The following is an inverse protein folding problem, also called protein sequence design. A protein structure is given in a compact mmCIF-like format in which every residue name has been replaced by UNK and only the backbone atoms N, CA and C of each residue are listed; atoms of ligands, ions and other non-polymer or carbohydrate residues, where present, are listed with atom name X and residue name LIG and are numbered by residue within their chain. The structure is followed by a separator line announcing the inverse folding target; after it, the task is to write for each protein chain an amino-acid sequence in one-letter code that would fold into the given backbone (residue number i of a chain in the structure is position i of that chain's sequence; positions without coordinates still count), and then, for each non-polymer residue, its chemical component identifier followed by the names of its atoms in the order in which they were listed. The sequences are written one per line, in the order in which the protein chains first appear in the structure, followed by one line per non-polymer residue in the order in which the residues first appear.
data_IF_510780135763
#
_entry.id   IF_510780135763
#
_cell.length_a   1.000
_cell.length_b   1.000
_cell.length_c   1.000
_cell.angle_alpha   90.00
_cell.angle_beta   90.00
_cell.angle_gamma   90.00
#
_symmetry.space_group_name_H-M   'P 1'
#
loop_
_entity.id
_entity.type
_entity.pdbx_description
1 polymer ?
#
# COMPACT_ATOMS: atom_id res chain seq x y z
N UNK A 1 -2.53 -44.68 -23.82
CA UNK A 1 -3.61 -43.66 -23.29
C UNK A 1 -3.44 -43.76 -21.99
N UNK A 2 -2.80 -42.42 -20.86
CA UNK A 2 -2.69 -42.67 -19.86
C UNK A 2 -3.25 -41.47 -19.09
N UNK A 3 -4.76 -41.48 -19.18
CA UNK A 3 -5.53 -40.51 -18.80
C UNK A 3 -5.77 -40.52 -16.85
N UNK A 4 -5.41 -41.89 -16.87
CA UNK A 4 -5.59 -42.38 -15.48
C UNK A 4 -4.99 -42.33 -14.41
N UNK A 5 -3.31 -42.60 -14.89
CA UNK A 5 -2.26 -42.25 -14.28
C UNK A 5 -2.39 -40.86 -13.80
N UNK A 6 -2.57 -39.95 -14.28
CA UNK A 6 -2.22 -38.33 -14.56
C UNK A 6 -2.98 -37.47 -13.23
N UNK A 7 -4.83 -38.33 -12.96
CA UNK A 7 -5.31 -37.80 -11.95
C UNK A 7 -5.29 -38.34 -10.72
N UNK A 8 -4.79 -40.03 -11.02
CA UNK A 8 -4.08 -40.75 -9.55
C UNK A 8 -3.10 -39.49 -9.28
N UNK A 9 -1.85 -39.54 -9.40
CA UNK A 9 -0.95 -38.51 -9.20
C UNK A 9 -1.15 -36.97 -8.78
N UNK A 10 -1.91 -36.89 -9.15
CA UNK A 10 -2.46 -35.34 -8.79
C UNK A 10 -3.03 -35.58 -7.23
N UNK A 11 -4.13 -36.52 -6.97
CA UNK A 11 -5.04 -36.73 -5.90
C UNK A 11 -3.57 -36.89 -4.37
N UNK A 12 -3.12 -38.10 -4.94
CA UNK A 12 -2.12 -38.62 -4.18
C UNK A 12 -1.04 -37.23 -4.17
N UNK A 13 -0.55 -36.59 -4.21
CA UNK A 13 0.17 -35.29 -4.12
C UNK A 13 -0.60 -34.09 -3.60
N UNK A 14 -1.71 -34.03 -3.57
CA UNK A 14 -2.82 -33.40 -3.18
C UNK A 14 -2.86 -34.17 -1.65
N UNK A 15 -3.35 -35.26 -0.98
CA UNK A 15 -3.22 -35.75 0.29
C UNK A 15 -1.90 -35.50 1.06
N UNK A 16 -0.83 -35.65 -0.11
CA UNK A 16 0.76 -35.66 0.82
C UNK A 16 0.54 -34.30 1.21
N UNK A 17 0.12 -33.31 0.12
CA UNK A 17 0.53 -32.12 0.57
C UNK A 17 -0.06 -31.49 1.63
N UNK A 18 -1.41 -32.00 2.00
CA UNK A 18 -2.45 -31.81 3.08
C UNK A 18 -1.82 -32.26 4.82
N UNK A 19 -1.18 -33.69 4.54
CA UNK A 19 -0.92 -34.00 5.54
C UNK A 19 0.68 -33.57 5.90
N UNK A 20 1.27 -33.03 5.06
CA UNK A 20 2.30 -32.39 5.63
C UNK A 20 2.16 -30.82 6.15
N UNK A 21 0.89 -30.38 5.27
CA UNK A 21 1.10 -28.81 6.37
C UNK A 21 0.08 -29.40 7.50
N UNK A 22 -0.69 -30.46 7.85
CA UNK A 22 -0.96 -30.64 9.13
C UNK A 22 0.10 -30.94 10.08
N UNK A 23 1.29 -31.10 9.49
CA UNK A 23 2.60 -31.56 10.50
C UNK A 23 3.29 -30.28 10.75
N UNK A 24 3.67 -29.75 10.20
CA UNK A 24 4.70 -28.21 9.33
C UNK A 24 4.22 -27.12 9.58
N UNK A 25 2.92 -26.62 9.35
CA UNK A 25 2.17 -25.88 8.89
C UNK A 25 2.99 -25.15 7.83
N UNK A 26 3.37 -25.50 6.57
CA UNK A 26 3.75 -25.02 5.90
C UNK A 26 3.54 -23.94 4.93
N UNK A 27 3.75 -22.42 4.85
CA UNK A 27 2.89 -21.44 3.81
C UNK A 27 2.42 -22.17 2.22
N UNK A 28 1.82 -21.58 1.72
CA UNK A 28 1.11 -21.64 0.56
C UNK A 28 2.47 -21.90 -0.81
N UNK A 29 3.25 -21.04 -1.20
CA UNK A 29 4.49 -21.03 -1.70
C UNK A 29 5.23 -22.47 -1.61
N UNK A 30 5.11 -22.74 -0.30
CA UNK A 30 6.09 -24.19 -0.34
C UNK A 30 5.82 -25.02 -0.45
N UNK A 31 4.11 -25.64 -0.62
CA UNK A 31 3.33 -26.72 -0.71
C UNK A 31 3.69 -26.39 -2.16
N UNK A 32 3.24 -25.45 -3.10
CA UNK A 32 2.89 -24.97 -4.33
C UNK A 32 4.55 -26.03 -5.21
N UNK A 33 5.55 -25.28 -4.28
CA UNK A 33 7.16 -26.07 -4.90
C UNK A 33 7.44 -27.20 -4.59
N UNK A 34 6.79 -27.80 -3.47
CA UNK A 34 7.40 -28.80 -3.11
C UNK A 34 6.42 -30.53 -4.04
N UNK A 35 5.23 -30.18 -3.54
CA UNK A 35 4.47 -31.05 -4.28
C UNK A 35 3.60 -30.66 -5.82
N UNK A 36 4.19 -29.81 -6.22
CA UNK A 36 3.77 -29.39 -7.97
C UNK A 36 2.18 -29.08 -8.18
N UNK A 37 1.26 -29.03 -6.84
CA UNK A 37 -0.07 -28.64 -6.75
C UNK A 37 -0.38 -27.16 -7.47
N UNK A 38 -1.20 -26.93 -7.53
CA UNK A 38 -1.74 -25.41 -7.76
C UNK A 38 -1.40 -24.71 -6.63
N UNK A 39 -1.26 -23.46 -6.42
CA UNK A 39 -0.97 -22.32 -5.70
C UNK A 39 -2.43 -22.16 -5.22
N UNK A 40 -3.52 -22.16 -5.71
CA UNK A 40 -5.34 -21.85 -5.43
C UNK A 40 -5.14 -23.36 -4.10
N UNK A 41 -5.03 -24.48 -5.09
CA UNK A 41 -4.88 -25.33 -3.62
C UNK A 41 -4.01 -25.67 -2.95
N UNK A 42 -3.03 -25.04 -3.03
CA UNK A 42 -1.93 -24.86 -1.60
C UNK A 42 -2.87 -23.64 -0.83
N UNK A 43 -3.45 -22.76 -1.36
CA UNK A 43 -3.91 -22.10 -0.15
C UNK A 43 -5.66 -22.63 0.06
N UNK A 44 -5.89 -23.34 -0.14
CA UNK A 44 -7.45 -24.36 0.25
C UNK A 44 -6.78 -24.99 1.33
N UNK A 45 -5.79 -25.68 1.22
CA UNK A 45 -5.14 -26.21 2.18
C UNK A 45 -5.01 -26.03 3.35
N UNK A 46 -3.98 -24.16 3.62
CA UNK A 46 -3.81 -23.42 4.64
C UNK A 46 -5.03 -22.89 4.89
N UNK A 47 -6.25 -22.82 4.50
CA UNK A 47 -8.03 -21.73 4.92
C UNK A 47 -8.64 -22.87 5.77
N UNK A 48 -8.16 -24.12 5.55
CA UNK A 48 -8.73 -25.38 6.30
C UNK A 48 -8.15 -25.57 7.29
N UNK A 49 -7.24 -25.15 7.67
CA UNK A 49 -6.14 -26.12 8.45
C UNK A 49 -6.70 -24.97 10.38
N UNK A 50 -7.27 -25.99 10.86
CA UNK A 50 -7.55 -25.30 12.04
C UNK A 50 -6.35 -24.39 13.10
N UNK A 51 -5.30 -24.88 12.71
CA UNK A 51 -3.90 -23.74 13.80
C UNK A 51 -4.07 -22.43 12.49
N UNK A 52 -3.98 -22.85 11.06
CA UNK A 52 -3.46 -21.65 10.37
C UNK A 52 -4.65 -20.70 9.89
N UNK A 53 -5.56 -20.99 10.23
CA UNK A 53 -6.99 -20.18 9.85
C UNK A 53 -6.88 -19.35 10.84
N UNK A 54 -6.80 -19.41 12.07
CA UNK A 54 -6.70 -18.11 13.15
C UNK A 54 -6.04 -17.01 12.62
N UNK A 55 -4.90 -18.07 12.08
CA UNK A 55 -3.43 -16.65 11.78
C UNK A 55 -4.36 -15.84 10.81
N UNK A 56 -4.76 -16.74 9.51
CA UNK A 56 -5.36 -15.92 8.76
C UNK A 56 -6.35 -15.21 9.00
N UNK A 57 -7.25 -14.74 9.48
CA UNK A 57 -8.54 -14.46 10.04
C UNK A 57 -7.67 -13.43 11.13
N UNK A 58 -6.76 -12.62 10.47
CA UNK A 58 -6.40 -10.85 10.47
C UNK A 58 -6.98 -10.42 9.81
N UNK A 59 -7.99 -9.66 10.75
CA UNK A 59 -8.75 -8.57 10.78
C UNK A 59 -8.05 -8.11 8.75
N UNK A 60 -8.84 -8.68 7.66
CA UNK A 60 -8.93 -8.17 6.02
C UNK A 60 -8.65 -6.36 6.54
N UNK A 61 -8.75 -5.61 7.21
CA UNK A 61 -8.44 -4.14 7.75
C UNK A 61 -7.25 -3.84 7.60
N UNK A 62 -6.52 -4.64 8.14
CA UNK A 62 -4.62 -4.34 7.66
C UNK A 62 -3.98 -4.28 6.66
N UNK A 63 -4.77 -4.78 5.48
CA UNK A 63 -4.20 -4.20 4.09
C UNK A 63 -5.00 -3.76 2.95
N UNK A 64 -6.19 -3.28 3.80
CA UNK A 64 -7.00 -2.34 2.83
C UNK A 64 -6.52 -0.93 3.12
N UNK A 65 -6.14 -0.19 1.76
CA UNK A 65 -5.79 1.19 1.41
C UNK A 65 -7.25 1.93 1.67
N UNK A 66 -7.45 2.21 3.20
CA UNK A 66 -9.08 3.18 3.36
C UNK A 66 -9.08 3.97 2.36
N UNK A 67 -9.89 3.97 1.64
CA UNK A 67 -10.55 5.50 1.03
C UNK A 67 -11.37 6.24 2.16
N UNK A 68 -11.05 8.00 1.64
CA UNK A 68 -12.42 8.39 2.02
C UNK A 68 -13.97 8.12 1.31
N UNK A 69 -14.92 8.13 2.08
CA UNK A 69 -16.31 8.13 1.60
C UNK A 69 -17.12 9.54 1.06
N UNK A 70 -16.25 10.10 1.07
CA UNK A 70 -16.53 11.63 1.16
C UNK A 70 -15.37 12.49 0.57
N UNK A 71 -15.55 13.67 -0.36
CA UNK A 71 -14.21 14.60 -0.47
C UNK A 71 -13.69 15.21 0.48
N UNK A 72 -12.32 15.50 0.62
CA UNK A 72 -11.89 15.54 1.72
C UNK A 72 -11.85 14.99 3.12
N UNK A 73 -12.73 13.68 3.15
CA UNK A 73 -12.03 13.03 4.31
C UNK A 73 -11.06 12.44 4.44
N UNK A 74 -9.79 11.57 3.54
CA UNK A 74 -8.97 10.91 3.69
C UNK A 74 -7.69 11.36 2.39
N UNK A 75 -7.33 11.97 2.49
CA UNK A 75 -6.20 12.39 1.81
C UNK A 75 -4.73 11.34 1.82
N UNK A 76 -4.30 10.81 1.13
CA UNK A 76 -2.74 9.86 1.23
C UNK A 76 -1.74 11.59 0.38
N UNK A 77 -0.42 11.63 1.11
CA UNK A 77 0.54 12.30 0.60
C UNK A 77 2.11 11.70 0.93
N UNK A 78 2.65 11.83 -0.28
CA UNK A 78 3.84 11.06 -0.42
C UNK A 78 4.73 12.36 -1.40
N UNK A 79 6.32 12.32 -1.09
CA UNK A 79 6.94 12.63 -1.64
C UNK A 79 7.89 11.96 -2.58
N UNK A 80 8.01 12.15 -3.93
CA UNK A 80 9.13 11.96 -5.33
C UNK A 80 9.94 12.55 -5.35
N UNK A 81 10.93 11.61 -5.49
CA UNK A 81 12.53 12.23 -6.19
C UNK A 81 12.53 12.19 -7.94
N UNK A 82 12.45 13.19 -8.59
CA UNK A 82 11.94 13.28 -9.60
C UNK A 82 13.27 14.58 -10.14
N UNK A 83 14.56 13.93 -10.85
CA UNK A 83 15.85 14.65 -11.17
C UNK A 83 15.55 15.08 -12.51
N UNK A 84 14.53 14.87 -13.25
CA UNK A 84 14.15 15.84 -14.69
C UNK A 84 13.52 16.86 -13.99
N UNK A 85 13.13 17.33 -12.60
CA UNK A 85 12.10 18.68 -12.60
C UNK A 85 13.48 19.96 -11.59
N UNK A 86 14.93 19.10 -12.14
CA UNK A 86 15.96 19.97 -11.42
C UNK A 86 15.73 21.82 -11.45
N UNK A 87 15.77 22.84 -10.61
CA UNK A 87 16.29 22.83 -9.14
C UNK A 87 15.51 22.16 -8.69
N UNK A 88 14.16 21.96 -8.48
CA UNK A 88 13.17 21.38 -7.53
C UNK A 88 12.87 20.00 -8.07
N UNK A 89 13.93 19.22 -7.55
CA UNK A 89 13.81 17.99 -7.70
C UNK A 89 12.91 16.75 -6.96
N UNK A 90 12.24 17.53 -5.88
CA UNK A 90 11.43 16.52 -4.78
C UNK A 90 10.10 17.23 -5.52
N UNK A 91 9.29 15.98 -6.09
CA UNK A 91 7.67 16.62 -5.95
C UNK A 91 6.79 16.09 -5.38
N UNK A 92 6.56 16.81 -4.58
CA UNK A 92 5.38 16.51 -3.57
C UNK A 92 4.13 16.80 -3.98
N UNK A 93 3.29 15.64 -3.49
CA UNK A 93 2.09 14.81 -4.39
C UNK A 93 1.14 14.75 -2.67
N UNK A 94 -0.23 15.04 -3.20
CA UNK A 94 -1.28 15.16 -2.17
C UNK A 94 -2.54 14.39 -3.24
N UNK A 95 -3.32 13.44 -2.37
CA UNK A 95 -4.49 13.47 -3.51
C UNK A 95 -5.63 12.33 -2.54
N UNK A 96 -6.90 13.02 -3.02
CA UNK A 96 -7.67 12.74 -2.38
C UNK A 96 -8.12 11.33 -2.78
N UNK A 97 -8.65 10.97 -1.74
CA UNK A 97 -8.70 9.44 -1.74
C UNK A 97 -10.14 8.89 -2.66
N UNK A 98 -11.51 9.73 -2.11
CA UNK A 98 -12.43 9.52 -2.89
C UNK A 98 -12.24 10.32 -4.08
N UNK A 99 -12.13 11.57 -4.43
CA UNK A 99 -12.26 12.21 -5.50
C UNK A 99 -11.55 11.63 -6.68
N UNK A 100 -10.31 11.04 -6.57
CA UNK A 100 -8.94 11.18 -6.98
C UNK A 100 -8.25 12.19 -7.29
N UNK A 101 -8.78 13.55 -7.19
CA UNK A 101 -8.12 14.63 -7.17
C UNK A 101 -6.53 14.91 -6.82
N UNK A 102 -5.80 15.41 -7.53
CA UNK A 102 -4.22 15.39 -7.30
C UNK A 102 -3.95 16.61 -7.51
N UNK A 103 -3.65 17.04 -6.26
CA UNK A 103 -2.54 17.90 -6.41
C UNK A 103 -0.58 17.90 -5.86
N UNK A 104 0.39 18.61 -7.01
CA UNK A 104 1.56 17.93 -7.24
C UNK A 104 2.31 19.59 -7.18
N UNK A 105 3.46 19.66 -6.00
CA UNK A 105 4.37 20.90 -5.86
C UNK A 105 5.30 20.40 -6.55
N UNK A 106 6.57 20.99 -7.50
CA UNK A 106 8.17 20.57 -7.31
C UNK A 106 8.34 21.67 -6.16
N UNK A 107 9.69 21.23 -5.47
CA UNK A 107 9.96 21.58 -4.71
C UNK A 107 11.36 21.12 -4.34
N UNK A 108 12.77 22.02 -3.30
CA UNK A 108 13.90 22.02 -3.89
C UNK A 108 14.11 20.79 -2.48
N UNK A 109 13.17 20.28 -1.91
CA UNK A 109 13.89 19.37 -0.57
C UNK A 109 12.42 18.74 -0.18
N UNK A 110 12.89 17.32 0.40
CA UNK A 110 10.98 16.57 1.31
C UNK A 110 11.65 17.11 2.49
N UNK A 111 12.44 18.00 3.20
CA UNK A 111 12.48 18.96 4.48
C UNK A 111 10.69 19.08 4.80
N UNK A 112 10.07 19.14 6.42
CA UNK A 112 9.11 19.28 6.57
C UNK A 112 8.50 20.83 6.52
N UNK A 113 9.61 21.58 6.15
CA UNK A 113 9.02 22.99 5.87
C UNK A 113 8.44 23.08 4.22
N UNK A 114 9.19 22.39 3.62
CA UNK A 114 8.67 22.35 2.16
C UNK A 114 7.38 21.55 2.01
N UNK A 115 6.90 20.69 2.77
CA UNK A 115 5.82 19.30 3.30
C UNK A 115 4.52 20.53 3.38
N UNK A 116 4.79 21.31 4.36
CA UNK A 116 3.65 22.35 4.81
C UNK A 116 3.48 23.31 3.89
N UNK A 117 4.42 23.57 3.09
CA UNK A 117 4.04 24.83 1.91
C UNK A 117 3.42 24.05 0.85
N UNK A 118 3.67 22.83 0.63
CA UNK A 118 3.11 21.85 -0.36
C UNK A 118 1.33 22.02 0.46
N UNK A 119 1.38 21.63 1.66
CA UNK A 119 0.22 21.19 2.28
C UNK A 119 -0.92 22.50 2.16
N UNK A 120 -0.03 23.98 2.23
CA UNK A 120 -1.01 25.47 2.10
C UNK A 120 -1.18 25.33 0.75
N UNK A 121 -0.61 24.66 -0.32
CA UNK A 121 -0.93 25.44 -1.78
C UNK A 121 -2.38 23.83 -1.66
N UNK A 122 -2.32 22.87 -1.16
CA UNK A 122 -3.07 22.12 -1.09
C UNK A 122 -4.40 22.18 -0.64
N UNK A 123 -4.59 23.09 0.43
CA UNK A 123 -5.94 23.83 1.20
C UNK A 123 -6.33 24.80 0.36
N UNK A 124 -5.26 25.84 -0.49
CA UNK A 124 -6.22 26.74 -1.04
C UNK A 124 -6.60 26.11 -2.13
N UNK A 125 -6.44 25.31 -2.77
CA UNK A 125 -6.92 24.78 -4.06
C UNK A 125 -8.31 23.67 -3.71
N UNK A 126 -8.00 22.46 -3.00
CA UNK A 126 -8.87 21.41 -2.59
C UNK A 126 -9.57 21.58 -1.25
N UNK A 127 -9.36 22.90 -0.72
CA UNK A 127 -9.65 22.93 0.76
C UNK A 127 -9.09 21.95 1.94
N UNK A 128 -9.55 22.11 3.55
CA UNK A 128 -8.89 21.21 4.42
C UNK A 128 -9.08 19.86 4.68
N UNK A 129 -8.32 18.31 4.27
CA UNK A 129 -9.01 16.99 4.78
C UNK A 129 -9.14 17.39 6.30
N UNK A 130 -10.16 16.16 6.73
CA UNK A 130 -10.55 15.52 7.85
C UNK A 130 -9.21 14.83 8.14
N UNK A 131 -8.67 14.06 7.58
CA UNK A 131 -7.32 13.37 7.76
C UNK A 131 -6.65 12.99 6.93
N UNK A 132 -4.92 12.82 7.48
CA UNK A 132 -4.07 12.71 6.17
C UNK A 132 -3.31 11.64 6.49
N UNK A 133 -3.03 10.71 5.36
CA UNK A 133 -2.24 9.48 5.63
C UNK A 133 -0.71 9.88 4.76
N UNK A 134 0.16 9.59 5.46
CA UNK A 134 1.45 9.85 5.65
C UNK A 134 2.24 8.58 5.41
N UNK A 135 3.59 7.95 4.83
CA UNK A 135 4.15 6.82 5.64
C UNK A 135 5.00 7.22 7.14
N UNK A 136 6.37 6.91 7.38
CA UNK A 136 7.09 7.06 8.95
C UNK A 136 8.43 8.22 8.71
N UNK A 137 8.44 8.99 7.30
CA UNK A 137 9.30 9.58 6.91
C UNK A 137 9.57 11.02 8.13
N UNK A 138 11.04 11.12 8.00
CA UNK A 138 11.84 12.45 9.08
C UNK A 138 10.43 13.32 9.34
N UNK A 139 10.04 14.02 7.68
CA UNK A 139 9.53 15.12 8.04
C UNK A 139 8.40 15.29 8.16
N UNK A 140 7.62 13.78 8.20
CA UNK A 140 6.09 13.48 8.87
C UNK A 140 6.01 12.88 10.12
N UNK A 141 6.94 12.84 10.82
CA UNK A 141 7.29 12.74 12.31
C UNK A 141 7.70 13.57 12.80
N UNK A 142 7.52 14.80 12.29
CA UNK A 142 8.80 15.86 13.26
C UNK A 142 7.11 16.93 14.05
N UNK A 143 7.67 17.11 15.40
CA UNK A 143 7.20 17.89 16.41
C UNK A 143 6.38 19.33 15.22
N UNK A 144 6.98 19.48 14.81
CA UNK A 144 6.92 20.56 13.86
C UNK A 144 5.49 20.55 12.84
N UNK A 145 5.39 19.15 11.82
CA UNK A 145 4.54 19.08 11.19
C UNK A 145 3.47 18.31 12.06
N UNK A 146 3.57 17.48 13.05
CA UNK A 146 2.14 17.13 14.14
C UNK A 146 1.40 18.81 14.47
N UNK A 147 2.56 19.68 15.52
CA UNK A 147 1.37 20.93 15.56
C UNK A 147 0.80 21.70 14.23
N UNK A 148 1.38 21.61 13.28
CA UNK A 148 0.77 22.19 12.07
C UNK A 148 -0.58 21.46 11.89
N UNK A 149 -0.36 20.37 11.31
CA UNK A 149 -2.00 19.53 11.42
C UNK A 149 -2.60 19.82 12.44
N UNK A 150 -2.05 20.08 13.90
CA UNK A 150 -3.15 19.89 14.79
C UNK A 150 -3.93 21.79 14.90
N UNK A 151 -3.25 22.64 14.57
CA UNK A 151 -3.96 23.85 13.98
C UNK A 151 -4.75 24.10 13.27
N UNK A 152 -4.82 23.14 12.08
CA UNK A 152 -5.80 22.71 11.26
C UNK A 152 -6.81 21.38 11.65
N UNK A 153 -6.84 20.91 13.01
CA UNK A 153 -7.73 20.17 13.42
C UNK A 153 -7.81 18.55 12.69
N UNK A 154 -6.61 19.12 11.88
CA UNK A 154 -6.32 17.54 10.99
C UNK A 154 -5.68 16.26 11.48
N UNK A 155 -6.41 14.97 11.33
CA UNK A 155 -6.08 14.00 11.59
C UNK A 155 -5.12 13.34 11.27
N UNK A 156 -3.94 12.61 11.72
CA UNK A 156 -2.45 11.97 11.34
C UNK A 156 -2.80 10.66 11.02
N UNK A 157 -3.01 10.36 9.78
CA UNK A 157 -2.61 8.66 10.10
C UNK A 157 -1.35 8.29 9.51
N UNK A 158 -0.42 7.30 10.55
CA UNK A 158 0.48 6.74 9.82
C UNK A 158 0.88 5.83 9.24
N UNK A 159 1.71 5.27 8.18
CA UNK A 159 1.34 4.05 7.51
C UNK A 159 2.43 3.10 8.45
N UNK A 160 1.71 1.61 8.31
CA UNK A 160 2.61 0.49 8.99
C UNK A 160 4.15 0.39 9.07
N UNK A 161 4.86 0.30 9.90
CA UNK A 161 6.38 0.04 8.96
C UNK A 161 6.30 -1.35 8.66
N UNK A 162 6.89 -1.43 6.86
CA UNK A 162 7.00 -2.44 6.71
C UNK A 162 5.67 -3.20 5.57
N UNK A 163 4.47 -2.35 5.69
CA UNK A 163 3.78 -2.48 5.15
C UNK A 163 3.25 -1.92 3.72
N UNK A 164 4.11 -1.70 2.48
CA UNK A 164 3.98 -1.57 1.35
C UNK A 164 2.82 -1.11 0.76
N UNK A 165 1.41 -1.99 1.13
CA UNK A 165 -0.04 -2.14 0.47
C UNK A 165 -0.35 -0.76 1.61
N UNK A 166 0.00 -0.21 2.14
CA UNK A 166 -0.76 1.13 2.97
C UNK A 166 -0.85 2.33 1.49
N UNK A 167 -0.22 2.64 1.35
CA UNK A 167 0.17 3.55 0.13
C UNK A 167 -0.09 3.74 -1.78
N UNK A 168 -0.63 2.59 -1.77
CA UNK A 168 -0.93 2.13 -3.11
C UNK A 168 -1.57 3.02 -3.99
N UNK A 169 -2.54 4.00 -3.13
CA UNK A 169 -3.28 5.03 -4.18
C UNK A 169 -2.08 6.02 -5.04
N UNK A 170 -1.46 6.53 -3.58
CA UNK A 170 -0.51 7.66 -4.04
C UNK A 170 0.72 7.68 -5.10
N UNK A 171 1.05 5.87 -4.48
CA UNK A 171 2.04 5.18 -4.99
C UNK A 171 1.85 5.39 -6.84
N UNK A 172 0.25 4.52 -7.41
CA UNK A 172 0.13 4.65 -8.31
C UNK A 172 0.03 5.71 -8.67
N UNK A 173 -0.41 6.92 -8.61
CA UNK A 173 -0.17 8.28 -8.92
C UNK A 173 0.95 8.60 -9.41
N UNK A 174 2.26 8.33 -8.53
CA UNK A 174 3.36 9.08 -8.76
C UNK A 174 3.67 7.93 -9.97
N UNK A 175 3.79 6.72 -10.19
CA UNK A 175 3.84 6.23 -12.06
C UNK A 175 3.41 7.01 -13.02
N UNK A 176 2.34 7.46 -12.87
CA UNK A 176 1.19 8.05 -13.57
C UNK A 176 1.60 9.75 -14.01
N UNK A 177 2.23 10.15 -13.44
CA UNK A 177 3.00 11.74 -13.07
C UNK A 177 3.84 11.43 -13.16
N UNK A 178 5.28 10.70 -12.90
CA UNK A 178 6.74 10.54 -13.81
C UNK A 178 6.62 10.63 -15.57
N UNK A 179 5.47 9.24 -15.45
CA UNK A 179 5.52 9.00 -17.19
C UNK A 179 4.76 10.38 -17.71
N UNK A 180 3.99 11.01 -17.50
CA UNK A 180 2.90 12.46 -17.80
C UNK A 180 4.44 13.62 -17.88
N UNK A 181 5.50 13.52 -16.87
CA UNK A 181 6.08 14.91 -16.46
C UNK A 181 7.42 14.57 -17.98
N UNK A 182 7.63 12.87 -18.05
CA UNK A 182 8.85 12.58 -18.57
C UNK A 182 8.41 12.86 -20.63
N UNK A 183 7.16 12.54 -20.53
CA UNK A 183 6.52 12.52 -22.13
C UNK A 183 6.21 14.28 -22.65
N UNK A 184 6.39 15.25 -21.37
CA UNK A 184 6.17 16.25 -22.04
C UNK A 184 7.45 17.68 -21.99
N UNK A 185 8.71 16.58 -21.06
CA UNK A 185 10.46 17.16 -21.45
C UNK A 185 10.74 16.85 -22.82
#
# INVERSE_FOLDING_TARGET
MNYGNEQADKLVSFATAEEQHALLHNIAGSLHQLWKIPYCRAKEIISNCSTCRPLHLWPITQGINPRGLQPNELWQMDVIHCPELSPSSFLHVCIDTNSSFIWATPLCSEATQHVITHLLACFAVMGTPSSIKTDNGPAYISRYFKQFLQSFSIKHIRGIPYNPQTQNIVKRTHHTLKLKIIIKI
#
